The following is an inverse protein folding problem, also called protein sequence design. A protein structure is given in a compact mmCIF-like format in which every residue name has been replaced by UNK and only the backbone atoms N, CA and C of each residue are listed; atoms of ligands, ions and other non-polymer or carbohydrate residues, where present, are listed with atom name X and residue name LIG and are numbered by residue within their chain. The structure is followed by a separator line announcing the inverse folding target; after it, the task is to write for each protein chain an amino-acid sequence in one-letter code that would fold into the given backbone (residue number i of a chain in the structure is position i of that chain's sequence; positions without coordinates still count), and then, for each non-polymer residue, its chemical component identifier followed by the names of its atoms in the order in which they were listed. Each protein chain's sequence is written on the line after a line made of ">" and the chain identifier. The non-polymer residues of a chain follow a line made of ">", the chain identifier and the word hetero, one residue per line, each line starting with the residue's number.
data_IF_193733219810
#
_entry.id   IF_193733219810
#
_cell.length_a   1.000
_cell.length_b   1.000
_cell.length_c   1.000
_cell.angle_alpha   90.00
_cell.angle_beta   90.00
_cell.angle_gamma   90.00
#
_symmetry.space_group_name_H-M   'P 1'
#
loop_
_entity.id
_entity.type
_entity.pdbx_description
1 polymer ?
#
# COMPACT_ATOMS: atom_id res chain seq x y z
N UNK A 1 -18.58 25.73 -21.29
CA UNK A 1 -17.71 25.64 -21.51
C UNK A 1 -16.98 25.91 -20.10
N UNK A 2 -17.36 25.87 -18.92
CA UNK A 2 -16.89 25.78 -17.81
C UNK A 2 -15.96 24.57 -17.21
N UNK A 3 -16.54 23.27 -17.94
CA UNK A 3 -16.28 21.87 -17.73
C UNK A 3 -14.74 21.24 -17.63
N UNK A 4 -13.93 21.46 -18.79
CA UNK A 4 -13.01 21.17 -19.39
C UNK A 4 -11.85 22.11 -18.45
N UNK A 5 -12.00 22.95 -17.98
CA UNK A 5 -10.97 23.92 -16.92
C UNK A 5 -11.28 23.72 -15.69
N UNK A 6 -12.94 23.14 -15.57
CA UNK A 6 -13.01 22.84 -13.83
C UNK A 6 -12.35 21.26 -14.03
N UNK A 7 -12.33 20.24 -14.61
CA UNK A 7 -11.70 19.23 -14.95
C UNK A 7 -9.76 18.75 -15.24
N UNK A 8 -9.69 20.04 -15.76
CA UNK A 8 -8.18 19.86 -15.89
C UNK A 8 -7.50 21.11 -14.29
N UNK A 9 -8.44 22.02 -13.91
CA UNK A 9 -8.08 22.57 -12.02
C UNK A 9 -8.03 21.38 -11.31
N UNK A 10 -9.68 20.30 -11.70
CA UNK A 10 -9.21 19.08 -10.79
C UNK A 10 -8.55 18.18 -11.11
N UNK A 11 -7.71 18.04 -11.66
CA UNK A 11 -6.52 17.14 -12.02
C UNK A 11 -5.30 17.70 -11.98
N UNK A 12 -5.70 18.70 -11.81
CA UNK A 12 -4.42 19.91 -11.12
C UNK A 12 -4.21 19.54 -9.63
N UNK A 13 -5.23 19.63 -9.31
CA UNK A 13 -5.15 19.51 -7.52
C UNK A 13 -4.89 18.49 -7.10
N UNK A 14 -5.39 17.02 -7.65
CA UNK A 14 -5.11 15.39 -7.70
C UNK A 14 -3.31 15.11 -7.73
N UNK A 15 -2.49 15.86 -8.50
CA UNK A 15 -1.40 15.69 -8.80
C UNK A 15 -0.44 16.55 -7.64
N UNK A 16 -0.92 17.17 -7.34
CA UNK A 16 -0.50 18.26 -5.96
C UNK A 16 -0.49 17.40 -4.73
N UNK A 17 -0.95 16.42 -4.88
CA UNK A 17 -1.76 15.13 -3.72
C UNK A 17 -0.84 14.27 -3.56
N UNK A 18 -0.21 14.01 -4.93
CA UNK A 18 1.20 12.85 -5.12
C UNK A 18 2.43 13.81 -4.69
N UNK A 19 2.95 13.59 -3.49
CA UNK A 19 4.14 14.79 -3.51
C UNK A 19 5.18 13.70 -2.96
N UNK A 20 5.86 12.85 -4.31
CA UNK A 20 6.38 11.43 -4.09
C UNK A 20 7.68 11.86 -3.62
N UNK A 21 8.39 10.75 -2.81
CA UNK A 21 9.89 10.99 -1.96
C UNK A 21 10.58 11.61 -3.13
N UNK A 22 11.34 12.61 -2.52
CA UNK A 22 12.65 13.04 -3.40
C UNK A 22 14.01 12.31 -3.23
N UNK A 23 13.97 11.43 -2.23
CA UNK A 23 14.95 10.25 -1.88
C UNK A 23 15.37 8.94 -3.30
N UNK A 24 16.36 8.61 -3.25
CA UNK A 24 17.21 7.82 -4.39
C UNK A 24 16.80 6.48 -3.29
N UNK A 25 16.20 5.66 -4.44
CA UNK A 25 16.19 4.12 -3.79
C UNK A 25 17.63 3.75 -3.15
N UNK A 26 17.08 3.01 -2.06
CA UNK A 26 18.31 2.34 -1.17
C UNK A 26 18.18 1.16 -0.86
N UNK A 27 18.87 0.06 -0.70
CA UNK A 27 19.37 -1.34 -0.20
C UNK A 27 18.50 -0.99 0.99
N UNK A 28 17.49 -1.83 1.03
CA UNK A 28 16.85 -1.91 2.58
C UNK A 28 17.15 -3.25 3.21
N UNK A 29 16.94 -3.30 4.94
CA UNK A 29 17.17 -4.49 5.10
C UNK A 29 16.34 -5.81 5.03
N UNK A 30 16.88 -6.80 4.16
CA UNK A 30 15.54 -7.50 3.74
C UNK A 30 15.21 -8.47 5.00
N UNK A 31 15.93 -8.55 6.30
CA UNK A 31 15.13 -9.04 7.41
C UNK A 31 13.91 -8.44 8.20
N UNK A 32 13.77 -6.89 7.66
CA UNK A 32 12.98 -6.42 8.20
C UNK A 32 11.70 -6.51 7.34
N UNK A 33 11.58 -7.16 5.82
CA UNK A 33 10.47 -6.78 5.37
C UNK A 33 9.96 -8.21 4.94
N UNK A 34 11.06 -9.53 5.15
CA UNK A 34 10.71 -10.84 4.63
C UNK A 34 9.72 -11.25 5.60
N UNK A 35 8.82 -12.12 5.25
CA UNK A 35 7.81 -12.98 5.69
C UNK A 35 6.51 -12.67 5.77
N UNK A 36 5.35 -13.23 6.67
CA UNK A 36 4.34 -12.78 6.78
C UNK A 36 3.68 -11.99 7.35
N UNK A 37 3.25 -11.01 7.13
CA UNK A 37 2.31 -10.02 8.02
C UNK A 37 1.09 -10.29 7.72
N UNK A 38 0.36 -10.59 8.83
CA UNK A 38 -1.08 -10.76 9.36
C UNK A 38 -1.80 -10.03 10.00
N UNK A 39 -3.20 -9.02 9.95
CA UNK A 39 -3.83 -8.39 10.89
C UNK A 39 -5.09 -8.45 10.26
N UNK A 40 -5.84 -7.60 11.33
CA UNK A 40 -7.37 -7.23 10.94
C UNK A 40 -7.39 -5.77 10.52
N UNK A 41 -8.07 -5.47 9.38
CA UNK A 41 -8.45 -4.00 8.99
C UNK A 41 -9.84 -3.47 9.92
N UNK A 42 -10.26 -2.57 9.70
CA UNK A 42 -10.97 -1.38 10.30
C UNK A 42 -12.49 -1.81 10.45
N UNK A 43 -12.63 -2.65 9.52
CA UNK A 43 -13.87 -3.51 8.84
C UNK A 43 -13.87 -5.24 9.59
N UNK A 44 -13.21 -5.32 10.16
CA UNK A 44 -12.86 -6.57 11.24
C UNK A 44 -12.70 -7.31 10.00
N UNK A 45 -12.14 -7.45 8.87
CA UNK A 45 -11.84 -7.89 7.58
C UNK A 45 -10.04 -8.60 7.88
N UNK A 46 -10.19 -10.19 7.71
CA UNK A 46 -8.50 -10.27 7.99
C UNK A 46 -7.72 -10.06 6.71
N UNK A 47 -6.61 -9.68 6.70
CA UNK A 47 -5.47 -9.70 5.84
C UNK A 47 -4.54 -10.06 6.07
N UNK A 48 -3.36 -10.85 5.13
CA UNK A 48 -1.90 -11.49 4.83
C UNK A 48 -1.38 -11.06 3.89
N UNK A 49 -0.30 -10.44 4.19
CA UNK A 49 1.14 -9.64 3.15
C UNK A 49 2.02 -10.46 3.38
N UNK A 50 2.18 -11.61 2.46
CA UNK A 50 3.66 -12.17 2.31
C UNK A 50 4.84 -11.02 1.57
N UNK A 51 5.86 -11.44 2.00
CA UNK A 51 7.19 -10.90 1.92
C UNK A 51 8.19 -11.50 1.17
N UNK A 52 9.02 -11.79 -0.05
CA UNK A 52 9.58 -12.52 -0.06
C UNK A 52 10.47 -11.98 -0.98
N UNK A 53 11.78 -12.59 -1.25
CA UNK A 53 13.02 -12.57 -2.47
C UNK A 53 13.03 -10.84 -2.28
N UNK A 54 13.33 -10.39 -1.06
CA UNK A 54 13.81 -8.79 -0.88
C UNK A 54 15.25 -8.76 -1.25
N UNK A 55 15.67 -8.24 -2.64
CA UNK A 55 16.47 -8.02 -3.07
C UNK A 55 16.93 -6.39 -3.21
N UNK A 56 18.11 -5.89 -2.74
CA UNK A 56 18.08 -4.57 -1.97
C UNK A 56 17.09 -3.74 -2.21
N UNK A 57 16.38 -3.04 -3.16
CA UNK A 57 15.12 -2.20 -2.91
C UNK A 57 13.93 -3.24 -3.51
N UNK A 58 14.53 -4.49 -3.86
CA UNK A 58 13.03 -5.03 -5.00
C UNK A 58 12.36 -6.12 -3.97
N UNK A 59 11.32 -6.44 -4.31
CA UNK A 59 10.49 -7.76 -3.45
C UNK A 59 9.51 -8.10 -4.38
N UNK A 60 9.37 -9.19 -4.00
CA UNK A 60 8.08 -10.17 -4.51
C UNK A 60 6.83 -9.96 -3.54
N UNK A 61 5.94 -9.58 -3.19
CA UNK A 61 4.30 -9.65 -2.34
C UNK A 61 3.19 -10.28 -2.68
N UNK A 62 2.68 -10.88 -1.93
CA UNK A 62 1.41 -11.83 -2.33
C UNK A 62 0.76 -11.05 -1.00
N UNK A 63 -0.35 -10.36 -1.47
CA UNK A 63 -1.54 -9.84 -0.86
C UNK A 63 -3.03 -10.87 -1.14
N UNK A 64 -3.46 -11.29 0.17
CA UNK A 64 -4.67 -11.87 0.37
C UNK A 64 -5.45 -11.16 1.48
N UNK A 65 -6.58 -10.95 1.12
CA UNK A 65 -7.74 -10.47 1.89
C UNK A 65 -9.38 -10.98 1.33
N UNK A 66 -9.69 -11.95 2.14
CA UNK A 66 -11.31 -11.89 1.46
C UNK A 66 -11.51 -12.60 0.02
N UNK A 67 -10.82 -13.31 -0.52
CA UNK A 67 -10.76 -14.13 -1.73
C UNK A 67 -10.09 -13.81 -2.46
N UNK A 68 -9.64 -12.62 -2.49
CA UNK A 68 -8.79 -11.27 -3.29
C UNK A 68 -6.96 -12.16 -3.23
N UNK A 69 -6.55 -12.36 -3.86
CA UNK A 69 -4.90 -13.09 -3.71
C UNK A 69 -4.42 -12.30 -5.12
N UNK A 70 -3.14 -11.28 -4.76
CA UNK A 70 -2.89 -10.78 -6.15
C UNK A 70 -0.94 -11.39 -5.45
N UNK A 71 -0.59 -11.14 -6.36
CA UNK A 71 1.11 -11.29 -6.41
C UNK A 71 1.73 -10.03 -7.34
N UNK A 72 2.90 -8.86 -7.24
CA UNK A 72 3.20 -7.88 -7.33
C UNK A 72 4.91 -7.93 -7.29
N UNK A 73 5.59 -7.61 -7.80
CA UNK A 73 6.89 -7.39 -7.81
C UNK A 73 6.73 -5.69 -7.64
N UNK A 74 7.00 -5.12 -5.97
CA UNK A 74 7.55 -3.77 -5.42
C UNK A 74 8.49 -3.55 -5.81
N UNK A 75 8.54 -1.91 -5.37
CA UNK A 75 9.59 -1.34 -5.08
C UNK A 75 9.26 -0.40 -3.87
N UNK A 76 10.82 -1.16 -3.21
CA UNK A 76 10.53 -0.37 -1.14
C UNK A 76 10.94 0.82 -1.37
N UNK A 77 10.33 1.53 -1.02
CA UNK A 77 10.97 3.45 -0.41
C UNK A 77 10.17 3.62 0.62
N UNK A 78 11.32 4.44 1.07
CA UNK A 78 10.59 5.01 2.62
C UNK A 78 9.98 4.56 3.63
N UNK A 79 10.77 3.56 3.86
CA UNK A 79 9.92 2.19 4.42
C UNK A 79 9.09 1.73 3.96
N UNK A 80 8.48 2.18 2.94
CA UNK A 80 6.48 1.68 2.32
C UNK A 80 7.25 0.92 0.81
N UNK A 81 5.86 0.41 0.80
CA UNK A 81 5.69 -0.17 -0.97
C UNK A 81 4.21 -0.06 -1.53
N UNK A 82 4.04 -0.24 -2.61
CA UNK A 82 2.15 -1.02 -2.93
C UNK A 82 2.30 -1.75 -3.49
N UNK A 83 0.96 -2.42 -3.19
CA UNK A 83 0.13 -3.25 -3.68
C UNK A 83 -0.92 -3.52 -4.15
N UNK A 84 -1.70 -2.90 -5.66
CA UNK A 84 -2.37 -2.25 -6.21
C UNK A 84 -2.76 -1.30 -5.11
N UNK A 85 -3.77 -1.22 -4.86
CA UNK A 85 -4.86 -0.26 -3.83
C UNK A 85 -4.16 -0.12 -2.45
N UNK A 86 -3.26 -1.26 -1.65
CA UNK A 86 -2.75 -1.44 -0.71
C UNK A 86 -1.40 -0.80 -0.57
N UNK A 87 -1.29 0.05 0.23
CA UNK A 87 0.17 0.24 0.95
C UNK A 87 0.49 -0.48 2.18
N UNK A 88 1.86 -0.72 2.38
CA UNK A 88 2.28 -1.50 3.41
C UNK A 88 3.39 -0.49 3.98
N UNK A 89 3.45 0.07 4.90
CA UNK A 89 4.43 1.10 5.63
C UNK A 89 4.68 0.14 6.86
N UNK A 90 6.15 -0.12 7.12
CA UNK A 90 6.86 -0.67 8.40
C UNK A 90 7.15 0.37 9.23
N UNK A 91 6.72 -0.28 10.08
CA UNK A 91 6.61 0.42 11.89
C UNK A 91 7.60 0.53 12.54
N UNK A 92 7.44 0.38 13.59
CA UNK A 92 8.41 0.00 15.21
C UNK A 92 8.09 -1.52 15.06
N UNK A 93 9.05 -2.13 16.16
CA UNK A 93 8.76 -3.17 16.72
C UNK A 93 8.19 -3.99 16.18
N UNK A 94 8.17 -4.79 15.03
CA UNK A 94 7.98 -6.10 14.11
C UNK A 94 6.63 -5.50 13.38
N UNK A 95 5.80 -4.12 13.32
CA UNK A 95 4.60 -3.99 13.39
C UNK A 95 4.68 -3.05 11.95
N UNK A 96 4.00 -3.43 11.15
CA UNK A 96 3.43 -2.15 9.88
C UNK A 96 2.04 -1.60 9.42
N UNK A 97 2.17 -0.68 9.59
CA UNK A 97 0.73 0.29 9.06
C UNK A 97 0.55 -0.12 7.13
N UNK A 98 -1.00 -1.03 7.37
CA UNK A 98 -1.22 -1.19 6.19
C UNK A 98 -2.57 -0.66 5.87
N UNK A 99 -2.65 0.11 4.78
CA UNK A 99 -3.82 1.07 4.53
C UNK A 99 -4.11 0.86 2.60
N UNK A 100 -5.58 0.44 2.72
CA UNK A 100 -6.32 0.25 1.46
C UNK A 100 -7.00 1.05 0.77
N UNK A 101 -7.46 1.60 0.29
CA UNK A 101 -8.16 1.99 -0.87
C UNK A 101 -9.30 1.14 -1.25
N UNK A 102 -10.58 1.90 -0.90
CA UNK A 102 -11.61 0.68 -1.07
C UNK A 102 -12.79 1.28 -1.61
N UNK A 103 -12.85 1.07 -2.86
CA UNK A 103 -14.43 2.36 -4.02
C UNK A 103 -15.40 1.36 -3.83
N UNK A 104 -16.43 2.17 -3.20
CA UNK A 104 -17.78 1.38 -3.13
C UNK A 104 -18.35 1.39 -4.65
N UNK A 105 -18.68 0.20 -5.67
CA UNK A 105 -19.29 -0.68 -6.67
C UNK A 105 -20.54 0.82 -6.98
N UNK A 106 -21.22 0.89 -5.84
CA UNK A 106 -22.59 1.74 -5.70
C UNK A 106 -22.37 3.07 -6.05
N UNK A 107 -21.90 3.81 -4.94
CA UNK A 107 -21.21 4.87 -4.64
C UNK A 107 -20.62 5.92 -5.27
N UNK A 108 -19.55 5.05 -6.02
CA UNK A 108 -18.44 5.42 -6.36
C UNK A 108 -17.25 6.17 -5.16
N UNK A 109 -17.72 5.94 -4.05
CA UNK A 109 -17.18 6.77 -2.64
C UNK A 109 -15.71 5.55 -2.81
N UNK A 110 -14.36 6.13 -2.44
CA UNK A 110 -13.68 6.04 -1.57
C UNK A 110 -13.44 5.59 -0.35
N UNK A 111 -13.32 5.03 0.59
CA UNK A 111 -13.23 4.99 1.71
C UNK A 111 -11.83 4.19 2.33
N UNK A 112 -10.91 4.87 3.04
CA UNK A 112 -9.83 4.52 3.51
C UNK A 112 -10.01 2.88 4.67
N UNK A 113 -9.26 1.80 4.21
CA UNK A 113 -9.15 0.89 5.63
C UNK A 113 -8.01 1.02 5.64
N UNK A 114 -7.94 0.83 7.56
CA UNK A 114 -6.69 0.84 8.31
C UNK A 114 -6.57 -0.59 8.94
N UNK A 115 -5.24 -1.10 8.88
CA UNK A 115 -4.91 -2.45 10.15
C UNK A 115 -3.44 -2.03 10.32
N UNK A 116 -3.62 -3.03 11.55
CA UNK A 116 -1.63 -2.74 11.82
C UNK A 116 -1.94 -4.52 11.79
N UNK A 117 -0.53 -4.76 11.01
CA UNK A 117 0.25 -6.00 10.52
C UNK A 117 1.12 -6.62 11.68
N UNK A 118 1.28 -7.51 11.91
CA UNK A 118 1.99 -8.10 12.94
C UNK A 118 2.62 -9.48 12.41
N UNK A 119 4.15 -9.39 12.24
CA UNK A 119 5.08 -10.36 11.36
C UNK A 119 5.17 -11.76 11.91
N UNK A 120 4.81 -12.45 11.49
CA UNK A 120 4.69 -13.76 11.66
C UNK A 120 5.68 -15.15 11.51
#
# INVERSE_FOLDING_TARGET
>A
MGDILSAIAAGYSQAALLNPSRTPYKNVDPEAYQGTWSGTYSNTKKFAITVSNVDGFRAQVKYQSEGTIKYQSVLIKDNSFRIGDTKFTLGSNGSASIRTAVTDPVTSQVSLLTGTAKRS
#
